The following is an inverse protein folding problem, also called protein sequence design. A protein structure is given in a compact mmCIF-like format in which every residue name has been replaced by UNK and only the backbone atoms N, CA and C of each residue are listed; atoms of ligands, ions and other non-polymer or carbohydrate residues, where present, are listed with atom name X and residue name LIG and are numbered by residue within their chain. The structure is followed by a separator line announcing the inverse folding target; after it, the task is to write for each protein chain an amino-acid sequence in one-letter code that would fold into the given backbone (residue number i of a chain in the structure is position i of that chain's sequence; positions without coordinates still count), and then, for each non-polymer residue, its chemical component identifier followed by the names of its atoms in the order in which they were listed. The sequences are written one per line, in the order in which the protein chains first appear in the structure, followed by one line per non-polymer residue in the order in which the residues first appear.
data_IF_836789176851
#
_entry.id   IF_836789176851
#
_cell.length_a   1.000
_cell.length_b   1.000
_cell.length_c   1.000
_cell.angle_alpha   90.00
_cell.angle_beta   90.00
_cell.angle_gamma   90.00
#
_symmetry.space_group_name_H-M   'P 1'
#
loop_
_entity.id
_entity.type
_entity.pdbx_description
1 polymer ?
#
# COMPACT_ATOMS: atom_id res chain seq x y z
N UNK A 1 -11.12 25.03 8.12
CA UNK A 1 -11.13 24.35 6.65
C UNK A 1 -11.30 23.48 6.82
N UNK A 2 -12.27 21.95 6.24
CA UNK A 2 -11.97 20.87 6.32
C UNK A 2 -10.83 20.44 5.24
N UNK A 3 -10.31 20.00 5.82
CA UNK A 3 -8.86 19.15 4.66
C UNK A 3 -9.94 18.11 3.93
N UNK A 4 -9.88 18.78 2.10
CA UNK A 4 -10.07 17.56 1.49
C UNK A 4 -9.94 16.41 1.78
N UNK A 5 -10.94 15.09 1.72
CA UNK A 5 -10.45 13.89 1.70
C UNK A 5 -10.91 13.05 0.18
N UNK A 6 -9.90 12.08 0.33
CA UNK A 6 -10.29 11.38 -1.10
C UNK A 6 -10.51 9.91 -0.27
N UNK A 7 -10.80 8.83 -1.17
CA UNK A 7 -11.30 7.64 -0.44
C UNK A 7 -10.14 6.59 -1.15
N UNK A 8 -9.28 5.85 -0.11
CA UNK A 8 -8.47 4.63 -0.45
C UNK A 8 -8.67 3.21 -0.27
N UNK A 9 -9.53 2.77 -1.24
CA UNK A 9 -9.82 1.14 -1.46
C UNK A 9 -8.59 0.26 -1.42
N UNK A 10 -8.66 -0.31 -0.18
CA UNK A 10 -7.23 -1.32 0.27
C UNK A 10 -7.85 -2.64 0.24
N UNK A 11 -7.11 -3.55 -0.52
CA UNK A 11 -7.39 -4.63 -0.40
C UNK A 11 -6.29 -5.57 1.14
N UNK A 12 -6.85 -6.19 1.99
CA UNK A 12 -6.71 -6.39 3.31
C UNK A 12 -6.65 -7.82 2.79
N UNK A 13 -5.56 -8.80 3.53
CA UNK A 13 -5.68 -9.91 3.36
C UNK A 13 -4.94 -10.70 4.83
N UNK A 14 -5.69 -11.45 5.07
CA UNK A 14 -5.54 -12.62 6.56
C UNK A 14 -4.32 -13.03 6.08
N UNK A 15 -4.04 -13.79 7.53
CA UNK A 15 -2.84 -14.74 6.92
C UNK A 15 -3.59 -16.55 6.62
N UNK A 16 -5.04 -16.43 6.61
CA UNK A 16 -5.38 -17.47 6.03
C UNK A 16 -5.81 -17.34 4.76
N UNK A 17 -4.90 -15.86 4.14
CA UNK A 17 -5.56 -15.84 2.37
C UNK A 17 -6.88 -14.97 2.15
N UNK A 18 -7.54 -15.14 3.18
CA UNK A 18 -9.31 -14.19 2.84
C UNK A 18 -8.70 -13.17 2.50
N UNK A 19 -9.49 -12.41 1.54
CA UNK A 19 -8.97 -11.63 0.92
C UNK A 19 -10.40 -10.45 1.26
N UNK A 20 -10.40 -9.37 1.70
CA UNK A 20 -11.36 -8.50 1.89
C UNK A 20 -11.22 -6.86 1.42
N UNK A 21 -11.56 -6.21 0.93
CA UNK A 21 -11.42 -4.54 0.38
C UNK A 21 -12.11 -3.79 1.59
N UNK A 22 -11.28 -2.63 2.07
CA UNK A 22 -12.11 -1.73 2.91
C UNK A 22 -11.36 -0.44 2.56
N UNK A 23 -12.27 1.01 2.72
CA UNK A 23 -12.36 1.73 2.12
C UNK A 23 -11.87 2.99 3.49
N UNK A 24 -11.20 3.58 3.05
CA UNK A 24 -10.52 4.48 3.88
C UNK A 24 -10.58 5.86 3.25
N UNK A 25 -11.66 6.63 4.07
CA UNK A 25 -11.10 8.35 4.03
C UNK A 25 -10.04 9.11 4.26
N UNK A 26 -9.46 9.35 3.81
CA UNK A 26 -7.94 9.86 3.74
C UNK A 26 -7.75 11.57 3.70
N UNK A 27 -7.29 12.33 4.47
CA UNK A 27 -7.00 13.76 4.00
C UNK A 27 -6.22 13.35 3.03
N UNK A 28 -6.12 14.62 1.93
CA UNK A 28 -5.94 15.16 0.82
C UNK A 28 -5.03 16.44 1.08
N UNK A 29 -4.13 16.22 0.57
CA UNK A 29 -3.35 17.54 0.27
C UNK A 29 -2.68 17.14 -0.71
N UNK A 30 -2.11 18.53 -2.06
CA UNK A 30 -1.56 18.12 -3.49
C UNK A 30 0.06 18.19 -2.85
N UNK A 31 0.37 16.94 -3.88
CA UNK A 31 1.88 16.56 -3.59
C UNK A 31 2.08 15.57 -2.83
N UNK A 32 0.97 14.46 -1.86
CA UNK A 32 0.95 13.95 -1.21
C UNK A 32 0.94 12.16 -2.13
N UNK A 33 1.64 11.57 -1.37
CA UNK A 33 1.95 10.07 -2.14
C UNK A 33 0.90 9.51 -1.59
N UNK A 34 0.60 8.05 -2.58
CA UNK A 34 -0.10 6.56 -1.98
C UNK A 34 0.94 6.59 -0.30
N UNK A 35 1.81 6.30 -0.26
CA UNK A 35 2.04 5.98 0.76
C UNK A 35 2.15 6.85 2.29
N UNK A 36 2.20 8.16 1.85
CA UNK A 36 1.60 9.22 3.01
C UNK A 36 0.12 8.87 3.72
N UNK A 37 -0.60 8.60 1.97
CA UNK A 37 -2.37 8.35 2.91
C UNK A 37 -2.03 6.78 3.59
N UNK A 38 -1.24 5.74 3.24
CA UNK A 38 -1.30 4.42 3.57
C UNK A 38 -0.45 4.74 5.16
N UNK A 39 0.52 5.42 5.47
CA UNK A 39 1.19 5.70 6.84
C UNK A 39 -0.13 6.55 7.88
N UNK A 40 -0.51 7.93 7.01
CA UNK A 40 -1.89 8.02 7.72
C UNK A 40 -3.16 7.13 8.27
N UNK A 41 -3.29 6.45 7.56
CA UNK A 41 -4.21 5.66 7.87
C UNK A 41 -3.91 4.38 8.91
N UNK A 42 -2.79 3.99 9.08
CA UNK A 42 -1.79 2.99 9.69
C UNK A 42 -1.91 4.01 11.42
N UNK A 43 -1.41 5.04 10.86
CA UNK A 43 -0.94 6.20 12.52
C UNK A 43 -2.37 6.62 12.82
N UNK A 44 -3.46 6.86 12.30
CA UNK A 44 -4.90 7.40 12.63
C UNK A 44 -5.70 6.63 13.10
N UNK A 45 -6.32 5.75 11.80
CA UNK A 45 -7.58 5.06 11.60
C UNK A 45 -7.60 3.45 11.87
N UNK A 46 -6.40 2.54 11.38
CA UNK A 46 -6.08 0.90 11.75
C UNK A 46 -4.51 0.68 11.52
N UNK A 47 -3.85 0.55 12.99
CA UNK A 47 -2.48 0.55 13.15
C UNK A 47 -2.24 -0.96 12.65
N UNK A 48 -2.99 -1.92 12.50
CA UNK A 48 -2.87 -3.44 12.17
C UNK A 48 -2.72 -2.91 10.67
N UNK A 49 -3.11 -2.22 9.88
CA UNK A 49 -2.33 -1.92 8.43
C UNK A 49 -0.86 -2.42 7.34
N UNK A 50 -1.26 -3.66 7.39
CA UNK A 50 0.43 -4.21 6.93
C UNK A 50 0.73 -3.50 5.68
N UNK A 51 2.09 -3.35 5.65
CA UNK A 51 2.52 -2.58 4.29
C UNK A 51 3.78 -2.38 4.47
N UNK A 52 5.12 -2.37 3.63
CA UNK A 52 6.58 -1.93 3.94
C UNK A 52 6.72 -0.98 2.74
N UNK A 53 7.31 -0.38 3.92
CA UNK A 53 8.10 1.01 3.50
C UNK A 53 9.13 1.25 4.85
N UNK A 54 10.90 1.38 3.51
CA UNK A 54 12.15 2.43 4.61
C UNK A 54 12.53 3.72 3.96
N UNK A 55 12.68 4.02 3.16
CA UNK A 55 12.76 5.45 2.09
C UNK A 55 11.60 5.92 2.01
N UNK A 56 11.56 7.55 2.09
CA UNK A 56 10.23 8.01 1.82
C UNK A 56 10.56 9.32 0.66
N UNK A 57 9.80 9.11 -0.35
CA UNK A 57 10.02 10.01 -1.63
C UNK A 57 11.02 9.82 -2.29
N UNK A 58 12.10 8.58 -2.33
CA UNK A 58 13.44 8.50 -2.47
C UNK A 58 13.63 7.26 -3.86
N UNK A 59 12.24 6.14 -3.45
CA UNK A 59 12.94 5.09 -4.13
C UNK A 59 13.73 4.20 -4.16
N UNK A 60 14.58 4.64 -3.31
CA UNK A 60 16.09 3.74 -2.97
C UNK A 60 15.71 2.59 -2.44
N UNK A 61 14.91 1.76 -1.65
CA UNK A 61 14.52 0.61 -0.68
C UNK A 61 14.37 -0.44 -1.74
N UNK A 62 13.10 0.38 -2.58
CA UNK A 62 12.36 -0.71 -3.44
C UNK A 62 11.36 -1.47 -2.62
N UNK A 63 10.94 -1.14 -1.29
CA UNK A 63 10.04 -2.06 0.02
C UNK A 63 8.44 -1.58 -0.77
N UNK A 64 8.17 -0.34 -1.32
CA UNK A 64 7.11 0.18 -1.43
C UNK A 64 6.04 -0.21 -2.27
N UNK A 65 6.76 -0.76 -3.31
CA UNK A 65 6.26 -1.52 -4.74
C UNK A 65 4.65 -2.50 -4.05
N UNK A 66 3.48 -1.93 -5.00
CA UNK A 66 2.31 -2.74 -5.21
C UNK A 66 1.69 -2.21 -5.96
N UNK A 67 0.46 -2.98 -6.17
CA UNK A 67 -0.28 -2.82 -7.08
C UNK A 67 -1.27 -0.91 -7.22
N UNK A 68 -0.93 -0.10 -7.98
CA UNK A 68 -1.83 0.85 -7.56
C UNK A 68 -2.76 1.53 -8.87
N UNK A 69 -3.81 1.86 -8.57
CA UNK A 69 -5.22 1.35 -10.10
C UNK A 69 -4.64 0.64 -11.23
N UNK A 70 -3.94 -0.70 -10.74
CA UNK A 70 -4.04 -2.16 -11.67
C UNK A 70 -2.77 -1.48 -12.41
N UNK A 71 -1.66 -0.98 -11.57
CA UNK A 71 -0.50 -0.56 -12.16
C UNK A 71 0.51 -1.21 -10.82
N UNK A 72 1.74 -1.80 -11.93
CA UNK A 72 2.61 -1.93 -10.40
C UNK A 72 3.37 -0.38 -10.48
N UNK A 73 3.51 0.40 -9.15
CA UNK A 73 4.38 1.37 -9.07
C UNK A 73 4.68 1.43 -7.41
N UNK A 74 5.29 2.88 -7.05
CA UNK A 74 6.45 2.74 -5.81
C UNK A 74 5.01 3.87 -4.93
N UNK A 75 4.44 2.75 -3.64
CA UNK A 75 3.60 4.12 -3.35
C UNK A 75 4.72 5.26 -3.19
N UNK A 76 5.72 5.53 -2.45
CA UNK A 76 6.39 6.85 -2.02
C UNK A 76 6.80 7.69 -3.24
N UNK A 77 6.45 7.36 -4.70
CA UNK A 77 6.30 8.08 -5.63
C UNK A 77 5.01 8.33 -6.54
N UNK A 78 4.04 7.36 -5.94
CA UNK A 78 3.17 7.46 -7.02
C UNK A 78 1.78 8.62 -6.14
N UNK A 79 1.31 9.53 -7.09
CA UNK A 79 0.93 10.54 -6.53
C UNK A 79 -0.43 10.17 -5.86
N UNK A 80 -0.68 10.97 -4.61
CA UNK A 80 -2.07 10.73 -4.24
C UNK A 80 -3.29 11.78 -5.03
N UNK A 81 -4.30 11.18 -5.85
CA UNK A 81 -5.56 11.90 -6.62
C UNK A 81 -6.48 12.36 -6.07
N UNK A 82 -7.10 13.46 -6.27
CA UNK A 82 -8.43 13.95 -5.86
C UNK A 82 -9.75 12.79 -6.27
N UNK A 83 -9.65 11.29 -6.19
CA UNK A 83 -10.73 10.54 -6.63
C UNK A 83 -10.21 9.17 -5.61
N UNK A 84 -10.78 7.73 -5.90
CA UNK A 84 -11.00 7.15 -5.29
C UNK A 84 -9.50 5.75 -5.85
N UNK A 85 -8.93 5.98 -5.63
CA UNK A 85 -7.96 4.98 -5.57
C UNK A 85 -7.27 3.55 -5.04
N UNK A 86 -7.26 2.59 -5.93
CA UNK A 86 -7.41 1.36 -5.47
C UNK A 86 -5.95 0.83 -5.35
N UNK A 87 -5.90 0.00 -3.98
CA UNK A 87 -4.62 -0.31 -3.46
C UNK A 87 -4.52 -1.62 -3.15
N UNK A 88 -3.22 -3.01 -4.12
CA UNK A 88 -3.22 -3.90 -3.68
C UNK A 88 -2.13 -4.74 -3.78
N UNK A 89 -1.76 -5.42 -3.13
CA UNK A 89 -0.19 -6.37 -3.20
C UNK A 89 -0.27 -6.92 -4.30
N UNK A 90 1.05 -6.59 -4.27
CA UNK A 90 2.02 -6.90 -5.75
C UNK A 90 1.78 -8.33 -6.47
N UNK A 91 0.84 -8.00 -7.49
CA UNK A 91 1.08 -9.34 -8.15
C UNK A 91 1.83 -10.69 -8.35
N UNK A 92 1.66 -11.81 -8.55
CA UNK A 92 3.01 -12.80 -8.49
C UNK A 92 3.54 -12.47 -7.58
N UNK A 93 3.59 -12.46 -6.69
CA UNK A 93 4.48 -12.38 -5.38
C UNK A 93 3.69 -13.27 -4.32
N UNK A 94 4.38 -13.77 -3.26
CA UNK A 94 3.92 -15.11 -2.30
C UNK A 94 3.00 -13.74 -1.37
N UNK A 95 1.86 -13.46 -1.06
CA UNK A 95 1.18 -12.93 -0.13
C UNK A 95 1.62 -13.36 1.06
N UNK A 96 1.90 -11.90 2.15
CA UNK A 96 2.13 -12.54 3.33
C UNK A 96 1.82 -11.72 4.70
N UNK A 97 0.74 -10.72 4.04
CA UNK A 97 -0.55 -10.29 4.96
C UNK A 97 -0.63 -8.71 4.19
N UNK A 98 -2.07 -8.68 3.86
CA UNK A 98 -2.60 -7.07 3.51
C UNK A 98 -1.71 -7.08 2.49
N UNK A 99 -0.99 -5.46 2.44
CA UNK A 99 -0.22 -5.13 1.25
C UNK A 99 1.39 -5.79 0.99
N UNK A 100 1.29 -6.62 2.26
CA UNK A 100 2.94 -7.08 2.36
C UNK A 100 3.09 -8.29 1.25
N UNK A 101 4.00 -8.39 0.40
CA UNK A 101 4.36 -9.56 -0.23
C UNK A 101 5.54 -10.15 0.37
N UNK A 102 6.20 -11.09 -0.17
CA UNK A 102 7.42 -12.07 -0.40
C UNK A 102 8.39 -10.84 -1.14
N UNK A 103 9.09 -10.86 -0.67
CA UNK A 103 10.57 -9.70 -1.59
C UNK A 103 11.73 -10.66 -2.85
N UNK A 104 11.95 -12.10 -2.02
CA UNK A 104 12.58 -12.93 -2.32
C UNK A 104 12.41 -13.03 -3.54
N UNK A 105 13.39 -13.37 -4.70
CA UNK A 105 12.90 -13.87 -6.12
C UNK A 105 12.82 -15.26 -6.30
N UNK A 106 11.81 -15.72 -6.64
CA UNK A 106 11.40 -17.67 -6.92
C UNK A 106 12.47 -18.57 -6.51
N UNK A 107 13.87 -17.93 -6.93
CA UNK A 107 14.84 -19.10 -7.14
C UNK A 107 15.83 -19.13 -5.90
N UNK A 108 15.63 -17.84 -4.69
CA UNK A 108 16.50 -17.26 -3.98
C UNK A 108 15.39 -17.61 -2.66
N UNK A 109 14.48 -18.43 -2.90
CA UNK A 109 13.67 -19.04 -2.01
C UNK A 109 14.03 -20.31 -1.95
N UNK A 110 14.51 -20.25 -0.26
CA UNK A 110 15.01 -21.90 0.43
C UNK A 110 13.44 -22.58 0.57
N UNK A 111 13.77 -23.63 0.03
CA UNK A 111 12.58 -24.50 0.24
C UNK A 111 13.34 -25.11 1.90
N UNK A 112 12.25 -24.99 2.78
CA UNK A 112 12.26 -25.43 4.43
C UNK A 112 13.00 -27.01 4.68
#
# INVERSE_FOLDING_TARGET
MNPSQVNLEVVRSGTDGERHTQHWPVPFETGQTVLDALRWIRENSDPSLGFRYSCINANACKECMMLIDGKVQYACLARLEPRTMRIEPLPKKRLIRDLITEISPGDERLDG
#
